data_IF_616805196394
#
_entry.id   IF_616805196394
#
_cell.length_a   1.000
_cell.length_b   1.000
_cell.length_c   1.000
_cell.angle_alpha   90.00
_cell.angle_beta   90.00
_cell.angle_gamma   90.00
#
_symmetry.space_group_name_H-M   'P 1'
#
loop_
_entity.id
_entity.type
_entity.pdbx_description
1 polymer ?
#
# COMPACT_ATOMS: atom_id res chain seq x y z
N UNK A 1 -0.16 15.17 15.62
CA UNK A 1 1.13 15.84 15.21
C UNK A 1 0.67 17.18 14.44
N UNK A 2 2.15 17.43 14.50
CA UNK A 2 1.89 19.49 13.65
C UNK A 2 2.34 18.48 11.77
N UNK A 3 2.27 19.28 10.99
CA UNK A 3 2.22 18.07 9.67
C UNK A 3 0.80 17.60 9.34
N UNK A 4 1.27 17.25 7.85
CA UNK A 4 -0.19 16.38 6.84
C UNK A 4 0.56 15.22 8.03
N UNK A 5 -0.45 14.11 8.28
CA UNK A 5 -0.66 12.70 8.93
C UNK A 5 -1.42 12.58 8.20
N UNK A 6 -1.05 10.63 6.95
CA UNK A 6 -1.63 9.98 6.72
C UNK A 6 -1.30 8.87 6.64
N UNK A 7 -2.26 8.09 5.96
CA UNK A 7 -2.36 6.78 5.51
C UNK A 7 -1.73 5.98 6.75
N UNK A 8 -2.61 5.73 7.92
CA UNK A 8 -2.02 5.22 9.68
C UNK A 8 -2.02 3.76 8.98
N UNK A 9 -1.15 2.64 9.43
CA UNK A 9 -1.16 1.07 9.59
C UNK A 9 -0.84 0.77 10.47
N UNK A 10 -1.95 -0.28 11.25
CA UNK A 10 -1.39 -0.93 12.67
C UNK A 10 -0.26 -1.97 12.34
N UNK A 11 0.88 -1.91 13.43
CA UNK A 11 1.48 -3.43 13.42
C UNK A 11 0.76 -4.44 13.60
N UNK A 12 1.45 -5.84 13.65
CA UNK A 12 0.46 -6.91 13.68
C UNK A 12 0.11 -7.36 14.93
N UNK A 13 0.90 -6.61 16.38
CA UNK A 13 0.56 -6.89 17.35
C UNK A 13 -0.36 -5.94 18.23
N UNK A 14 -0.59 -4.84 17.21
CA UNK A 14 -1.65 -3.90 17.72
C UNK A 14 -0.52 -2.49 18.59
N UNK A 15 0.68 -2.96 19.02
CA UNK A 15 1.83 -1.91 19.47
C UNK A 15 1.79 -0.65 19.10
N UNK A 16 2.52 -0.54 17.79
CA UNK A 16 2.68 0.96 16.98
C UNK A 16 1.91 0.62 15.88
N UNK A 17 1.93 2.23 15.41
CA UNK A 17 1.34 2.71 14.51
C UNK A 17 2.77 3.11 13.72
N UNK A 18 2.38 2.24 12.19
CA UNK A 18 3.33 3.58 11.00
C UNK A 18 2.57 4.58 9.87
N UNK A 19 3.08 5.48 9.75
CA UNK A 19 1.92 6.53 9.31
C UNK A 19 2.96 7.44 8.23
N UNK A 20 2.63 8.35 7.44
CA UNK A 20 3.46 9.31 6.40
C UNK A 20 2.97 10.69 7.71
N UNK A 21 4.26 11.31 7.76
CA UNK A 21 3.68 12.61 8.88
C UNK A 21 5.16 13.34 7.79
N UNK A 22 5.03 14.42 7.36
CA UNK A 22 5.28 16.03 7.20
C UNK A 22 6.01 16.98 8.12
N UNK A 23 6.44 17.18 9.65
CA UNK A 23 6.79 17.39 10.06
C UNK A 23 7.94 18.47 9.92
N UNK A 24 8.78 17.26 9.71
CA UNK A 24 10.58 18.12 9.29
C UNK A 24 10.51 18.60 8.22
N UNK A 25 10.09 18.59 7.21
CA UNK A 25 10.10 19.57 5.67
C UNK A 25 9.44 18.56 4.76
N UNK A 26 9.85 17.44 4.48
CA UNK A 26 9.10 16.86 3.31
C UNK A 26 8.30 15.16 4.29
N UNK A 27 7.80 14.57 3.55
CA UNK A 27 7.16 13.54 4.07
C UNK A 27 7.75 12.53 3.82
N UNK A 28 7.38 11.62 5.71
CA UNK A 28 8.65 10.64 5.88
C UNK A 28 7.57 9.62 6.42
N UNK A 29 8.35 8.34 6.57
CA UNK A 29 7.51 7.51 7.52
C UNK A 29 8.24 7.66 8.94
N UNK A 30 7.24 7.69 9.61
CA UNK A 30 7.31 7.71 11.20
C UNK A 30 6.54 6.15 12.31
N UNK A 31 7.30 6.42 13.39
CA UNK A 31 6.09 4.71 14.07
C UNK A 31 6.13 5.45 15.27
N UNK A 32 4.69 5.35 15.88
CA UNK A 32 4.64 5.87 17.33
C UNK A 32 3.81 4.51 17.95
N UNK A 33 3.89 4.83 19.42
CA UNK A 33 3.14 3.68 19.95
C UNK A 33 1.44 3.92 19.82
N UNK A 34 0.95 2.89 20.03
CA UNK A 34 -1.02 2.90 20.11
C UNK A 34 -1.29 4.20 21.77
N UNK A 35 -0.09 4.43 22.56
CA UNK A 35 -0.38 5.07 23.10
C UNK A 35 -0.25 6.72 23.24
N UNK A 36 0.26 6.74 21.92
CA UNK A 36 1.00 8.07 21.25
C UNK A 36 2.45 8.55 21.48
N UNK A 37 2.90 7.81 22.66
CA UNK A 37 4.23 8.23 22.66
C UNK A 37 5.30 7.55 22.22
N UNK A 38 6.89 7.57 21.80
CA UNK A 38 7.80 7.44 21.20
C UNK A 38 7.72 7.33 19.84
N UNK A 39 7.22 8.28 19.75
CA UNK A 39 7.45 9.04 18.19
C UNK A 39 8.50 9.13 17.62
N UNK A 40 9.38 8.24 16.51
CA UNK A 40 9.98 8.06 16.24
C UNK A 40 9.62 8.13 13.89
N UNK A 41 10.86 9.14 14.10
CA UNK A 41 11.55 8.78 12.26
C UNK A 41 11.90 7.75 11.61
N UNK A 42 11.77 6.87 10.64
CA UNK A 42 12.01 6.15 10.71
C UNK A 42 12.93 6.34 8.99
N UNK A 43 12.37 7.22 8.24
CA UNK A 43 13.23 7.77 6.94
C UNK A 43 13.42 9.36 6.89
N UNK A 44 14.94 9.15 5.85
CA UNK A 44 15.78 10.14 6.40
C UNK A 44 15.87 10.95 4.71
N UNK A 45 15.25 10.46 3.86
CA UNK A 45 15.93 10.28 2.34
C UNK A 45 14.99 12.49 2.12
N UNK A 46 15.71 12.60 1.24
CA UNK A 46 14.94 14.35 0.89
C UNK A 46 13.76 14.01 -0.03
N UNK A 47 13.46 12.68 -0.71
CA UNK A 47 12.51 12.56 -1.37
C UNK A 47 11.41 12.07 -0.54
N UNK A 48 10.07 12.20 -1.19
CA UNK A 48 8.91 12.04 -0.30
C UNK A 48 8.73 10.47 -0.08
N UNK A 49 8.61 9.80 1.29
CA UNK A 49 8.05 8.52 1.79
C UNK A 49 6.87 8.50 1.79
N UNK A 50 6.13 7.75 1.60
CA UNK A 50 4.49 7.30 1.74
C UNK A 50 3.62 6.26 2.19
N UNK A 51 2.73 6.39 2.29
CA UNK A 51 2.24 4.93 2.65
C UNK A 51 2.43 4.11 2.96
N UNK A 52 2.62 3.68 4.38
CA UNK A 52 3.75 2.67 5.26
C UNK A 52 2.12 0.98 4.72
N UNK A 53 3.17 0.45 4.70
CA UNK A 53 2.48 -1.06 5.05
C UNK A 53 2.91 -2.17 5.83
N UNK A 54 2.89 -2.89 6.76
CA UNK A 54 3.65 -3.79 8.19
C UNK A 54 3.49 -5.25 7.38
N UNK A 55 4.68 -5.64 7.28
CA UNK A 55 4.76 -7.08 7.41
C UNK A 55 4.14 -8.01 8.10
N UNK A 56 3.33 -8.84 8.16
CA UNK A 56 2.47 -10.00 9.04
C UNK A 56 3.16 -10.48 10.43
N UNK A 57 4.53 -10.33 10.09
CA UNK A 57 5.57 -10.72 11.25
C UNK A 57 6.24 -9.68 11.99
N UNK A 58 5.93 -8.64 11.34
CA UNK A 58 6.42 -7.43 12.67
C UNK A 58 7.62 -6.87 11.85
N UNK A 59 8.44 -7.74 11.59
CA UNK A 59 9.22 -7.26 11.29
C UNK A 59 9.90 -6.51 9.95
N UNK A 60 9.43 -6.16 8.81
CA UNK A 60 9.31 -4.85 7.58
C UNK A 60 8.43 -4.29 7.82
N UNK A 61 8.40 -3.30 6.61
CA UNK A 61 7.61 -2.21 6.47
C UNK A 61 8.19 -2.02 4.95
N UNK A 62 7.04 -2.26 3.96
CA UNK A 62 6.81 -1.53 2.96
C UNK A 62 6.09 -0.25 2.32
N UNK A 63 6.58 0.55 1.72
CA UNK A 63 6.42 2.00 1.51
C UNK A 63 6.82 2.59 0.14
N UNK A 64 5.90 3.57 -0.31
CA UNK A 64 6.50 4.52 -1.47
C UNK A 64 7.25 5.26 -0.72
N UNK A 65 7.85 5.63 -2.30
CA UNK A 65 8.92 6.56 -2.14
C UNK A 65 9.29 6.90 -3.49
N UNK A 66 10.22 7.93 -4.47
CA UNK A 66 10.56 8.91 -5.37
C UNK A 66 11.89 9.20 -5.55
N UNK A 67 12.15 8.77 -4.06
CA UNK A 67 14.01 8.75 -3.77
C UNK A 67 14.55 8.40 -5.44
N UNK A 68 14.50 7.63 -6.53
CA UNK A 68 14.42 6.73 -7.64
C UNK A 68 14.04 7.45 -8.64
N UNK A 69 13.34 8.41 -8.64
CA UNK A 69 13.08 9.76 -9.36
C UNK A 69 11.52 9.51 -9.84
N UNK A 70 11.01 8.60 -9.50
CA UNK A 70 9.75 8.37 -9.69
C UNK A 70 8.96 7.75 -8.70
N UNK A 71 7.42 7.47 -8.44
CA UNK A 71 7.04 6.71 -7.07
C UNK A 71 7.50 5.24 -7.22
N UNK A 72 7.93 4.27 -6.50
CA UNK A 72 8.72 3.26 -6.21
C UNK A 72 8.23 2.57 -5.00
N UNK A 73 7.95 1.08 -4.69
CA UNK A 73 7.77 0.30 -3.75
C UNK A 73 9.31 0.42 -3.00
N UNK A 74 9.15 0.59 -2.03
CA UNK A 74 10.65 0.20 -1.16
C UNK A 74 10.13 -0.54 0.20
N UNK A 75 10.97 -1.48 0.59
CA UNK A 75 10.80 -2.31 1.74
C UNK A 75 12.05 -2.31 2.84
N UNK A 76 11.47 -1.67 4.01
CA UNK A 76 12.82 -1.88 5.25
C UNK A 76 12.50 -2.09 6.53
N UNK A 77 13.61 -2.45 7.26
CA UNK A 77 13.05 -3.43 8.90
C UNK A 77 12.23 -2.39 9.24
N UNK A 78 11.64 -3.08 10.13
CA UNK A 78 10.74 -2.31 11.45
C UNK A 78 11.41 -1.13 12.12
N UNK A 79 12.69 -1.30 12.72
CA UNK A 79 13.09 -0.13 12.80
C UNK A 79 13.72 1.03 11.98
N UNK A 80 13.59 1.26 10.28
CA UNK A 80 14.05 2.19 9.49
C UNK A 80 15.44 1.71 8.72
N UNK A 81 16.05 0.51 9.44
CA UNK A 81 17.32 -0.05 8.46
C UNK A 81 16.88 -0.82 7.07
N UNK A 82 18.32 -0.67 6.37
CA UNK A 82 18.04 -1.39 5.29
C UNK A 82 17.25 -1.57 4.36
N UNK A 83 16.97 -0.27 4.23
CA UNK A 83 15.28 0.30 3.08
C UNK A 83 16.21 -0.35 1.42
N UNK A 84 15.06 -0.65 0.72
CA UNK A 84 16.06 -1.25 -0.72
C UNK A 84 14.60 -1.17 -1.45
N UNK A 85 14.71 -0.65 -2.36
CA UNK A 85 14.28 -0.83 -3.86
C UNK A 85 13.32 -2.04 -3.70
N UNK A 86 12.11 -2.56 -3.77
CA UNK A 86 11.37 -3.62 -4.42
C UNK A 86 10.65 -3.55 -5.73
N UNK A 87 10.03 -2.60 -5.95
CA UNK A 87 9.55 -2.21 -7.67
C UNK A 87 10.58 -1.75 -8.62
N UNK A 88 11.07 -2.30 -9.78
CA UNK A 88 11.90 -2.16 -10.68
C UNK A 88 11.01 -1.82 -12.06
N UNK A 89 10.34 -2.44 -12.28
CA UNK A 89 8.91 -1.87 -13.38
C UNK A 89 8.32 -1.11 -13.54
N UNK A 90 8.08 -0.57 -14.39
CA UNK A 90 6.93 0.98 -14.92
C UNK A 90 7.31 2.06 -14.13
N UNK A 91 7.00 3.16 -14.55
CA UNK A 91 7.37 4.30 -13.98
C UNK A 91 6.94 5.28 -12.47
N UNK A 92 5.39 4.28 -12.50
CA UNK A 92 4.70 4.45 -10.97
C UNK A 92 4.21 3.31 -10.54
N UNK A 93 4.52 3.55 -9.02
CA UNK A 93 3.99 2.18 -8.43
C UNK A 93 4.00 2.38 -6.90
N UNK A 94 2.56 2.60 -6.55
CA UNK A 94 2.20 3.24 -4.78
C UNK A 94 1.17 2.52 -4.44
N UNK A 95 0.94 3.12 -2.73
CA UNK A 95 -0.57 2.21 -2.55
C UNK A 95 -0.16 0.64 -2.32
N UNK A 96 0.58 0.54 -1.93
CA UNK A 96 1.31 -0.96 -1.01
C UNK A 96 0.49 -1.58 0.29
N UNK A 97 0.01 -3.08 -0.08
CA UNK A 97 -0.36 -3.58 0.65
C UNK A 97 -0.04 -4.68 1.17
N UNK A 98 0.34 -5.26 2.20
CA UNK A 98 1.14 -6.39 2.70
C UNK A 98 0.61 -7.58 2.77
N UNK A 99 0.58 -8.99 2.07
CA UNK A 99 -1.00 -10.11 2.50
C UNK A 99 -0.35 -10.49 3.66
N UNK A 100 -1.35 -10.72 4.80
CA UNK A 100 -1.91 -11.48 5.69
C UNK A 100 -0.63 -12.74 5.83
N UNK A 101 -0.45 -13.48 4.31
CA UNK A 101 0.33 -14.76 4.70
C UNK A 101 1.96 -14.41 4.70
N UNK A 102 2.12 -12.58 4.11
CA UNK A 102 3.90 -12.84 4.31
C UNK A 102 4.10 -12.99 2.46
N UNK A 103 3.47 -13.67 2.03
CA UNK A 103 4.19 -14.29 0.61
C UNK A 103 4.30 -12.99 -0.49
N UNK A 104 3.33 -12.07 -0.24
CA UNK A 104 2.90 -11.18 -1.73
C UNK A 104 2.71 -9.39 -1.04
N UNK A 105 3.13 -8.68 -1.71
CA UNK A 105 2.75 -7.20 -1.49
C UNK A 105 1.62 -6.86 -2.73
N UNK A 106 0.73 -6.22 -2.19
CA UNK A 106 -0.51 -5.96 -3.45
C UNK A 106 -0.18 -4.53 -3.77
N UNK A 107 -0.07 -3.74 -4.72
CA UNK A 107 -0.10 -2.95 -5.11
C UNK A 107 -0.37 -1.97 -6.60
N UNK A 108 -0.50 -0.84 -6.60
CA UNK A 108 -0.94 -0.22 -7.62
C UNK A 108 0.21 0.27 -8.62
N UNK A 109 0.39 -0.25 -9.90
CA UNK A 109 1.11 0.18 -10.58
C UNK A 109 0.41 0.79 -12.28
N UNK A 110 0.86 2.36 -12.51
CA UNK A 110 1.14 2.24 -13.82
C UNK A 110 1.41 1.76 -15.13
N UNK A 111 0.35 1.06 -15.76
CA UNK A 111 0.32 0.12 -17.22
C UNK A 111 -0.65 0.93 -18.10
N UNK A 112 0.02 1.08 -19.15
CA UNK A 112 -0.68 2.08 -20.59
C UNK A 112 -1.53 3.02 -20.04
N UNK A 113 -0.82 4.25 -19.40
CA UNK A 113 -1.36 5.11 -18.45
C UNK A 113 -2.63 4.86 -18.14
N UNK A 114 -2.71 3.70 -17.55
CA UNK A 114 -4.26 3.09 -16.66
C UNK A 114 -3.54 2.68 -15.02
N UNK A 115 -4.11 2.87 -14.47
CA UNK A 115 -3.47 2.47 -12.86
C UNK A 115 -4.40 0.53 -12.88
N UNK A 116 -2.96 -0.39 -12.42
CA UNK A 116 -3.71 -1.48 -12.12
C UNK A 116 -2.97 -2.14 -11.16
N UNK A 117 -4.05 -3.02 -10.76
CA UNK A 117 -3.99 -3.95 -9.39
C UNK A 117 -2.72 -4.67 -9.61
N UNK A 118 -1.19 -4.91 -8.86
CA UNK A 118 -0.20 -5.43 -9.34
C UNK A 118 -0.01 -6.63 -7.47
N UNK A 119 0.58 -7.81 -8.19
CA UNK A 119 1.09 -8.19 -7.18
C UNK A 119 2.47 -8.56 -7.10
N UNK A 120 3.79 -8.84 -6.22
CA UNK A 120 5.43 -8.89 -5.84
C UNK A 120 5.45 -9.79 -5.04
N UNK A 121 6.31 -10.39 -4.79
CA UNK A 121 7.01 -11.22 -3.73
C UNK A 121 7.96 -10.31 -2.88
N UNK A 122 7.80 -10.34 -1.60
CA UNK A 122 8.55 -9.11 -0.73
C UNK A 122 10.41 -9.33 -0.97
N UNK A 123 10.64 -10.27 -1.96
CA UNK A 123 11.88 -10.75 -2.64
C UNK A 123 12.19 -9.78 -3.84
N UNK A 124 11.15 -9.34 -3.95
CA UNK A 124 10.82 -8.87 -5.56
C UNK A 124 10.51 -9.87 -6.86
N UNK A 125 10.55 -11.14 -6.50
CA UNK A 125 10.11 -11.73 -7.12
C UNK A 125 8.44 -11.45 -8.29
N UNK A 126 8.37 -12.61 -8.61
CA UNK A 126 7.01 -12.88 -9.52
C UNK A 126 6.15 -11.95 -9.40
N UNK A 127 6.32 -10.72 -10.02
CA UNK A 127 5.35 -9.59 -10.59
C UNK A 127 4.41 -10.08 -11.18
N UNK A 128 3.10 -10.13 -10.80
CA UNK A 128 1.88 -10.21 -11.23
C UNK A 128 0.87 -9.23 -11.69
N UNK A 129 0.17 -8.87 -13.06
CA UNK A 129 -0.91 -7.96 -13.21
C UNK A 129 -1.63 -8.87 -12.26
N UNK A 130 -3.10 -8.16 -11.68
CA UNK A 130 -3.90 -8.95 -11.16
C UNK A 130 -5.23 -8.35 -12.14
N UNK A 131 -5.51 -6.91 -12.42
CA UNK A 131 -6.39 -6.22 -13.30
C UNK A 131 -6.11 -6.02 -14.59
N UNK A 132 -6.91 -5.62 -15.30
CA UNK A 132 -6.66 -5.23 -16.88
C UNK A 132 -7.41 -4.74 -17.17
N UNK A 133 -7.97 -3.86 -18.61
CA UNK A 133 -8.93 -3.74 -19.16
C UNK A 133 -9.17 -1.65 -19.39
N UNK A 134 -10.18 -1.40 -19.57
CA UNK A 134 -10.23 -0.13 -19.40
C UNK A 134 -9.81 1.12 -18.55
N UNK A 135 -10.44 0.43 -17.39
CA UNK A 135 -10.62 1.07 -16.01
C UNK A 135 -9.31 1.18 -15.73
N UNK A 136 -9.25 2.34 -14.38
CA UNK A 136 -7.83 2.49 -13.42
C UNK A 136 -8.31 1.53 -11.87
N UNK A 137 -7.61 0.82 -11.57
CA UNK A 137 -7.88 -0.06 -10.60
C UNK A 137 -6.82 0.41 -8.78
N UNK A 138 -7.71 0.98 -7.70
CA UNK A 138 -6.49 1.56 -6.96
C UNK A 138 -6.98 1.02 -5.62
N UNK A 139 -6.12 1.14 -4.74
CA UNK A 139 -6.35 1.29 -3.49
C UNK A 139 -6.42 -0.25 -2.64
N UNK A 140 -5.85 -1.35 -3.22
CA UNK A 140 -5.82 -2.36 -2.98
C UNK A 140 -5.56 -3.04 -1.56
N UNK A 141 -6.71 -3.70 -0.85
CA UNK A 141 -6.80 -4.27 0.27
C UNK A 141 -7.08 -5.37 0.32
N UNK A 142 -5.93 -6.43 1.33
CA UNK A 142 -5.95 -8.18 1.76
C UNK A 142 -7.37 -8.04 2.80
N UNK A 143 -7.92 -9.26 2.55
CA UNK A 143 -8.90 -10.07 3.26
C UNK A 143 -8.11 -10.34 4.52
N UNK A 144 -8.66 -10.44 5.74
CA UNK A 144 -7.51 -10.83 7.00
C UNK A 144 -7.01 -12.40 6.82
N UNK A 145 -7.97 -13.36 5.89
CA UNK A 145 -7.33 -14.39 5.71
C UNK A 145 -6.42 -14.94 4.40
N UNK A 146 -6.26 -13.40 3.67
CA UNK A 146 -5.13 -13.29 2.20
C UNK A 146 -5.88 -14.23 1.39
N UNK A 147 -7.11 -14.40 1.43
CA UNK A 147 -8.04 -14.77 -0.09
C UNK A 147 -8.56 -14.00 -0.92
N UNK A 148 -9.03 -12.46 -0.68
CA UNK A 148 -9.01 -11.82 -1.52
C UNK A 148 -8.59 -10.85 -1.15
N UNK A 149 -9.01 -9.99 -2.71
CA UNK A 149 -8.28 -8.14 -2.60
C UNK A 149 -9.82 -7.49 -2.91
N UNK A 150 -10.12 -6.37 -1.94
CA UNK A 150 -10.72 -5.38 -2.07
C UNK A 150 -9.98 -4.14 -2.90
N UNK A 151 -10.54 -3.54 -3.61
CA UNK A 151 -9.97 -1.90 -4.40
C UNK A 151 -11.43 -1.54 -4.93
N UNK A 152 -10.75 0.06 -5.44
CA UNK A 152 -11.39 0.93 -6.23
C UNK A 152 -11.32 0.67 -7.73
N UNK A 153 -12.40 0.84 -7.91
CA UNK A 153 -12.45 0.50 -9.59
C UNK A 153 -13.37 1.82 -10.09
N UNK A 154 -13.06 2.65 -11.17
CA UNK A 154 -13.96 3.42 -12.45
C UNK A 154 -14.42 2.93 -13.25
N UNK A 155 -14.38 1.56 -13.69
CA UNK A 155 -14.99 0.71 -14.77
C UNK A 155 -16.30 1.09 -15.29
N UNK A 156 -17.34 1.88 -14.07
CA UNK A 156 -18.49 1.95 -14.39
C UNK A 156 -18.85 3.11 -13.91
N UNK A 157 -17.87 4.49 -15.05
CA UNK A 157 -17.74 5.77 -14.63
C UNK A 157 -17.72 6.28 -13.54
N UNK A 158 -18.20 6.36 -12.58
CA UNK A 158 -17.75 6.68 -11.11
C UNK A 158 -17.23 5.45 -10.46
N UNK A 159 -16.35 5.95 -9.71
CA UNK A 159 -15.53 4.94 -8.26
C UNK A 159 -16.41 4.09 -7.83
N UNK A 160 -15.95 2.54 -7.68
CA UNK A 160 -16.85 1.69 -6.78
C UNK A 160 -15.89 0.64 -6.28
N UNK A 161 -16.57 -0.12 -5.40
CA UNK A 161 -15.98 -0.90 -4.32
C UNK A 161 -16.20 -1.98 -5.58
N UNK A 162 -14.66 -2.95 -5.15
CA UNK A 162 -14.66 -4.38 -6.08
C UNK A 162 -13.99 -5.32 -5.06
N UNK A 163 -14.47 -6.33 -4.96
CA UNK A 163 -13.59 -7.43 -4.14
C UNK A 163 -13.10 -8.56 -5.88
N UNK A 164 -12.41 -9.39 -5.48
CA UNK A 164 -11.30 -10.28 -6.11
C UNK A 164 -10.88 -11.33 -5.70
N UNK A 165 -10.55 -12.38 -6.00
CA UNK A 165 -9.55 -13.25 -5.66
C UNK A 165 -8.12 -13.05 -5.59
N UNK A 166 -7.34 -13.69 -4.71
CA UNK A 166 -5.65 -13.52 -4.44
C UNK A 166 -5.27 -13.42 -5.85
N UNK A 167 -5.22 -14.11 -6.77
CA UNK A 167 -4.72 -14.76 -7.94
C UNK A 167 -5.55 -13.95 -9.34
N UNK A 168 -6.67 -12.20 -8.74
CA UNK A 168 -6.71 -11.82 -9.84
C UNK A 168 -8.11 -12.18 -10.29
N UNK A 169 -8.92 -13.20 -10.12
CA UNK A 169 -10.06 -14.33 -10.86
C UNK A 169 -11.27 -13.39 -9.91
N UNK A 170 -12.41 -13.77 -10.46
CA UNK A 170 -13.93 -13.53 -10.10
C UNK A 170 -13.97 -12.23 -9.59
N UNK A 171 -13.83 -10.98 -10.39
CA UNK A 171 -14.12 -9.95 -9.67
C UNK A 171 -15.40 -9.09 -9.61
N UNK A 172 -15.91 -9.15 -8.66
CA UNK A 172 -17.67 -8.89 -8.60
C UNK A 172 -17.32 -6.93 -7.58
N UNK A 173 -18.49 -6.43 -8.44
CA UNK A 173 -18.75 -5.22 -7.54
C UNK A 173 -19.93 -5.29 -6.47
N UNK A 174 -18.94 -5.04 -5.13
CA UNK A 174 -19.55 -4.70 -3.87
C UNK A 174 -20.64 -2.84 -4.14
N UNK A 175 -20.28 -2.10 -4.63
CA UNK A 175 -21.09 -0.72 -4.49
C UNK A 175 -21.76 -0.26 -5.84
N UNK A 176 -22.57 -0.15 -5.29
CA UNK A 176 -24.00 0.30 -6.97
C UNK A 176 -24.48 1.69 -6.59
N UNK A 177 -24.61 2.25 -5.77
CA UNK A 177 -25.16 3.33 -5.00
C UNK A 177 -25.39 4.54 -6.03
N UNK A 178 -24.56 4.73 -6.77
CA UNK A 178 -24.36 5.76 -7.80
C UNK A 178 -23.04 6.98 -7.63
N UNK A 179 -22.65 6.93 -6.18
CA UNK A 179 -21.68 7.46 -5.83
C UNK A 179 -20.14 7.62 -6.08
N UNK A 180 -19.21 7.93 -5.61
CA UNK A 180 -18.00 7.95 -5.31
C UNK A 180 -17.45 7.21 -4.21
N UNK A 181 -17.24 5.72 -4.51
CA UNK A 181 -16.92 4.55 -3.36
C UNK A 181 -15.36 4.32 -3.50
N UNK A 182 -14.17 4.73 -2.35
CA UNK A 182 -12.80 4.74 -2.63
C UNK A 182 -12.66 4.09 -1.39
N UNK A 183 -11.33 3.44 -1.75
CA UNK A 183 -10.35 3.59 -0.31
C UNK A 183 -11.06 2.82 0.63
N UNK A 184 -11.88 0.72 0.28
CA UNK A 184 -11.86 0.09 0.92
C UNK A 184 -11.40 -0.40 2.34
N UNK A 185 -11.44 -0.56 3.26
CA UNK A 185 -10.85 -1.65 4.19
C UNK A 185 -11.71 -2.76 4.49
N UNK A 186 -10.96 -3.69 5.53
CA UNK A 186 -11.39 -4.89 5.82
C UNK A 186 -11.62 -4.57 7.76
N UNK A 187 -13.04 -5.25 8.10
CA UNK A 187 -12.61 -5.25 9.36
C UNK A 187 -11.91 -6.60 10.11
N UNK A 188 -11.64 -7.12 11.06
CA UNK A 188 -10.91 -8.04 11.69
C UNK A 188 -12.23 -9.41 11.90
#
# INVERSE_FOLDING_TARGET
FEGLNISPAWSPNGEHLAFTLSRDGNSEIYIVRRDGSDLRRLTYDPATDVSPSWSPNGREIVFNSDRGGTPQLYIMNADGTNARRLTFWGDYNTSPAWSPKGDKVAFVSRIDNRFRICTINPDGSFFMQLTDGKASDENPKWSPDGRHIVFSSNRNTRKDIYIMNADGSDAERLTSDGSNNASPSWSP
#
